data_IF_943023089028
#
_entry.id   IF_943023089028
#
_cell.length_a   1.000
_cell.length_b   1.000
_cell.length_c   1.000
_cell.angle_alpha   90.00
_cell.angle_beta   90.00
_cell.angle_gamma   90.00
#
_symmetry.space_group_name_H-M   'P 1'
#
loop_
_entity.id
_entity.type
_entity.pdbx_description
1 polymer ?
#
# COMPACT_ATOMS: atom_id res chain seq x y z
N UNK A 1 9.40 3.80 -25.01
CA UNK A 1 10.53 4.70 -25.45
C UNK A 1 11.74 3.14 -25.89
N UNK A 2 12.38 2.65 -25.59
CA UNK A 2 13.50 2.04 -25.79
C UNK A 2 12.81 0.80 -27.08
N UNK A 3 11.79 0.52 -26.95
CA UNK A 3 10.80 -0.33 -28.18
C UNK A 3 10.74 0.36 -29.17
N UNK A 4 10.10 1.41 -28.94
CA UNK A 4 9.39 2.19 -30.45
C UNK A 4 10.89 2.62 -30.42
N UNK A 5 11.61 3.37 -30.03
CA UNK A 5 13.37 4.02 -30.90
C UNK A 5 14.14 2.75 -31.50
N UNK A 6 13.86 1.22 -31.32
CA UNK A 6 14.24 0.43 -31.93
C UNK A 6 13.34 0.16 -33.37
N UNK A 7 12.36 0.59 -33.52
CA UNK A 7 11.64 0.74 -35.11
C UNK A 7 11.84 2.01 -35.37
N UNK A 8 12.08 3.02 -34.68
CA UNK A 8 12.24 4.45 -35.50
C UNK A 8 13.51 4.89 -36.20
N UNK A 9 12.92 5.71 -37.31
CA UNK A 9 14.15 6.14 -37.67
C UNK A 9 15.10 7.36 -36.93
N UNK A 10 16.36 8.05 -37.13
CA UNK A 10 17.24 8.26 -37.05
C UNK A 10 16.66 9.60 -36.01
N UNK A 11 15.49 9.99 -37.23
CA UNK A 11 15.49 11.68 -36.73
C UNK A 11 13.71 11.55 -35.76
N UNK A 12 13.51 10.10 -35.78
CA UNK A 12 12.38 9.85 -34.88
C UNK A 12 12.57 9.62 -33.63
N UNK A 13 13.96 8.87 -33.50
CA UNK A 13 14.13 8.25 -32.09
C UNK A 13 14.61 9.11 -30.89
N UNK A 14 13.40 9.44 -30.08
CA UNK A 14 13.23 10.04 -28.79
C UNK A 14 14.78 9.92 -27.93
N UNK A 15 15.26 10.77 -27.40
CA UNK A 15 16.23 10.87 -26.30
C UNK A 15 16.00 11.42 -25.34
N UNK A 16 16.42 10.64 -23.56
CA UNK A 16 16.26 10.95 -22.28
C UNK A 16 17.60 11.39 -21.89
N UNK A 17 17.83 12.92 -21.67
CA UNK A 17 18.87 13.35 -20.47
C UNK A 17 18.94 13.10 -19.08
N UNK A 18 19.46 12.83 -18.43
CA UNK A 18 19.30 12.38 -16.86
C UNK A 18 20.09 12.82 -16.22
N UNK A 19 20.38 13.66 -15.33
CA UNK A 19 21.22 13.93 -14.65
C UNK A 19 20.68 13.58 -12.82
N UNK A 20 21.77 13.01 -11.61
CA UNK A 20 21.40 13.05 -10.64
C UNK A 20 22.49 13.33 -9.27
N UNK A 21 22.16 13.64 -8.27
CA UNK A 21 22.37 14.49 -7.56
C UNK A 21 21.77 13.93 -6.21
N UNK A 22 22.88 13.92 -5.64
CA UNK A 22 22.52 13.40 -3.94
C UNK A 22 22.66 14.46 -2.80
N UNK A 23 21.87 15.03 -1.89
CA UNK A 23 22.11 15.68 -0.81
C UNK A 23 20.88 16.25 -0.39
N UNK A 24 21.30 17.03 0.95
CA UNK A 24 19.75 17.50 2.13
C UNK A 24 18.78 18.00 1.27
N UNK A 25 17.77 18.09 1.02
CA UNK A 25 16.66 19.11 0.57
C UNK A 25 15.43 19.16 1.66
N UNK A 26 14.56 19.88 1.43
CA UNK A 26 13.23 20.39 2.00
C UNK A 26 12.13 19.35 1.49
N UNK A 27 11.09 19.46 1.96
CA UNK A 27 9.83 19.07 1.44
C UNK A 27 8.69 19.91 1.80
N UNK A 28 8.03 20.68 0.80
CA UNK A 28 7.37 21.30 1.32
C UNK A 28 6.32 21.67 -0.16
N UNK A 29 4.89 21.52 0.88
CA UNK A 29 3.90 21.59 -0.45
C UNK A 29 4.04 20.89 -1.42
N UNK A 30 4.06 19.28 -1.37
CA UNK A 30 4.25 18.53 -2.48
C UNK A 30 5.64 18.94 -3.51
N UNK A 31 6.44 19.30 -2.92
CA UNK A 31 7.58 19.88 -4.45
C UNK A 31 8.98 20.12 -3.30
N UNK A 32 9.71 19.57 -4.17
CA UNK A 32 11.71 19.69 -3.61
C UNK A 32 12.09 21.21 -3.30
N UNK A 33 12.74 20.98 -2.22
CA UNK A 33 13.59 22.60 -2.11
C UNK A 33 14.91 22.33 -2.00
N UNK A 34 16.37 22.76 -2.34
CA UNK A 34 17.21 22.72 -2.05
C UNK A 34 18.44 22.94 -2.88
N UNK A 35 19.70 23.28 -2.73
CA UNK A 35 21.03 23.81 -3.67
C UNK A 35 20.80 22.26 -4.20
N UNK A 36 21.20 20.68 -3.79
CA UNK A 36 21.00 19.58 -4.58
C UNK A 36 20.11 19.36 -5.73
N UNK A 37 18.96 19.93 -5.76
CA UNK A 37 17.77 20.25 -6.85
C UNK A 37 18.02 20.65 -7.61
N UNK A 38 18.67 22.00 -7.46
CA UNK A 38 19.30 23.09 -8.36
C UNK A 38 20.68 22.44 -9.25
N UNK A 39 21.59 21.93 -8.48
CA UNK A 39 22.84 20.84 -9.04
C UNK A 39 21.92 20.09 -10.04
N UNK A 40 21.47 19.28 -9.19
CA UNK A 40 21.06 18.79 -10.60
C UNK A 40 19.90 18.89 -11.80
N UNK A 41 19.54 20.11 -11.65
CA UNK A 41 18.60 20.71 -12.75
C UNK A 41 20.00 21.34 -13.63
N UNK A 42 20.77 22.03 -13.37
CA UNK A 42 21.93 22.32 -14.17
C UNK A 42 22.68 21.47 -14.52
N UNK A 43 23.02 20.73 -13.79
CA UNK A 43 23.66 19.61 -14.60
C UNK A 43 23.05 18.17 -15.61
N UNK A 44 21.80 18.69 -15.57
CA UNK A 44 20.88 18.04 -16.36
C UNK A 44 21.19 18.56 -18.08
N UNK A 45 20.83 20.53 -17.80
CA UNK A 45 21.13 20.95 -18.71
C UNK A 45 22.07 21.05 -19.81
N UNK A 46 23.08 20.66 -19.21
CA UNK A 46 24.09 20.30 -19.60
C UNK A 46 24.53 18.72 -20.61
N UNK A 47 24.00 17.86 -19.89
CA UNK A 47 24.14 16.62 -19.94
C UNK A 47 23.86 15.97 -21.47
N UNK A 48 24.68 15.63 -22.24
CA UNK A 48 24.10 15.03 -23.70
C UNK A 48 23.21 14.17 -23.70
N UNK A 49 22.14 14.39 -24.77
CA UNK A 49 21.09 13.61 -25.27
C UNK A 49 21.69 11.97 -25.31
N UNK A 50 21.06 11.24 -24.86
CA UNK A 50 21.12 9.72 -24.09
C UNK A 50 21.84 9.63 -23.44
N UNK A 51 22.71 10.30 -22.34
CA UNK A 51 23.35 10.51 -21.52
C UNK A 51 22.81 10.34 -19.79
N UNK A 52 23.62 9.71 -19.03
CA UNK A 52 23.24 9.62 -17.42
C UNK A 52 24.19 9.92 -16.86
N UNK A 53 24.13 11.57 -16.60
CA UNK A 53 25.11 12.10 -15.67
C UNK A 53 24.99 12.26 -14.14
N UNK A 54 25.87 12.32 -13.22
CA UNK A 54 25.63 12.45 -11.99
C UNK A 54 27.25 13.45 -10.95
N UNK A 55 26.73 13.73 -9.88
CA UNK A 55 27.72 13.82 -9.12
C UNK A 55 28.14 13.30 -8.41
N UNK A 56 30.17 13.72 -8.00
CA UNK A 56 30.82 13.12 -7.37
C UNK A 56 30.52 12.99 -5.91
N UNK A 57 29.22 13.17 -5.16
CA UNK A 57 28.30 13.16 -4.16
C UNK A 57 27.44 12.16 -4.23
N UNK A 58 26.81 11.68 -5.77
CA UNK A 58 25.86 10.38 -5.72
C UNK A 58 27.30 9.10 -5.95
N UNK A 59 27.66 9.45 -6.81
CA UNK A 59 29.10 8.62 -6.99
C UNK A 59 29.95 8.00 -5.50
N UNK A 60 29.73 8.50 -4.93
CA UNK A 60 30.22 8.07 -3.10
C UNK A 60 29.39 7.32 -2.77
N UNK A 61 27.79 7.76 -2.91
CA UNK A 61 26.69 7.23 -2.37
C UNK A 61 26.75 5.78 -2.76
N UNK A 62 27.08 5.55 -4.24
CA UNK A 62 26.31 4.50 -5.13
C UNK A 62 27.37 3.26 -4.71
N UNK A 63 26.42 2.01 -4.92
CA UNK A 63 27.19 0.68 -4.81
C UNK A 63 27.95 0.51 -6.42
N UNK A 64 29.23 1.18 -6.19
CA UNK A 64 30.18 1.14 -7.28
C UNK A 64 30.61 0.26 -8.17
N UNK A 65 30.21 -1.23 -8.18
CA UNK A 65 30.32 -2.16 -8.46
C UNK A 65 29.03 -2.89 -9.25
N UNK A 66 27.86 -2.08 -9.40
CA UNK A 66 26.30 -2.25 -10.22
C UNK A 66 26.60 -1.21 -10.96
N UNK A 67 26.93 -0.07 -11.43
CA UNK A 67 26.64 0.85 -11.87
C UNK A 67 28.54 1.98 -12.64
N UNK A 68 28.86 0.38 -13.69
CA UNK A 68 30.09 1.12 -14.45
C UNK A 68 30.21 2.72 -15.02
N UNK A 69 30.97 3.44 -14.05
CA UNK A 69 30.95 5.03 -14.21
C UNK A 69 32.40 5.42 -14.62
N UNK A 70 32.72 6.70 -16.08
CA UNK A 70 33.79 7.12 -15.71
C UNK A 70 33.84 8.62 -15.63
N UNK A 71 34.91 9.52 -14.96
CA UNK A 71 34.41 10.90 -14.82
C UNK A 71 35.22 11.83 -15.85
N UNK A 72 33.75 12.70 -15.77
CA UNK A 72 33.28 13.42 -17.21
C UNK A 72 34.41 14.56 -16.88
N UNK A 73 34.78 15.15 -15.97
CA UNK A 73 35.29 16.16 -15.71
C UNK A 73 34.70 17.28 -14.15
N UNK A 74 35.24 18.56 -13.98
CA UNK A 74 34.53 19.39 -13.14
C UNK A 74 33.82 20.29 -13.61
N UNK A 75 32.70 20.94 -13.32
CA UNK A 75 32.44 21.84 -13.99
C UNK A 75 31.80 23.08 -12.88
N UNK A 76 31.64 24.18 -13.03
CA UNK A 76 30.84 24.89 -12.67
C UNK A 76 29.62 26.11 -12.54
N UNK A 77 29.30 26.28 -11.53
CA UNK A 77 27.55 26.26 -11.97
C UNK A 77 27.19 27.70 -11.45
N UNK A 78 26.35 28.71 -12.02
CA UNK A 78 25.81 30.04 -11.08
C UNK A 78 25.45 29.93 -9.59
N UNK A 79 26.27 30.04 -8.85
CA UNK A 79 26.02 30.15 -7.53
C UNK A 79 25.88 28.73 -6.97
N UNK A 80 26.95 28.15 -7.56
CA UNK A 80 27.89 27.21 -6.24
C UNK A 80 28.94 27.60 -6.31
N UNK A 81 29.58 27.20 -5.11
CA UNK A 81 31.37 28.22 -5.46
C UNK A 81 32.18 27.48 -5.75
N UNK A 82 31.85 26.20 -4.92
CA UNK A 82 32.80 24.91 -5.54
C UNK A 82 32.28 24.32 -7.14
N UNK A 83 33.83 23.82 -6.89
CA UNK A 83 33.56 23.18 -9.05
C UNK A 83 32.64 21.75 -8.09
N UNK A 84 31.66 21.19 -9.17
CA UNK A 84 31.12 19.85 -8.97
C UNK A 84 31.65 19.13 -10.02
N UNK A 85 32.51 17.60 -8.96
CA UNK A 85 32.98 16.67 -10.34
C UNK A 85 32.13 15.88 -10.40
N UNK A 86 31.94 15.64 -11.90
CA UNK A 86 30.88 15.40 -12.53
C UNK A 86 31.51 13.42 -13.31
N UNK A 87 29.89 12.81 -13.12
CA UNK A 87 30.84 11.20 -13.54
C UNK A 87 29.61 10.82 -14.53
N UNK A 88 29.64 9.78 -15.32
CA UNK A 88 28.76 10.01 -16.63
C UNK A 88 28.64 8.35 -16.18
N UNK A 89 27.46 7.37 -16.80
CA UNK A 89 27.56 5.97 -16.41
C UNK A 89 27.91 5.79 -17.78
N UNK A 90 28.91 4.60 -18.11
CA UNK A 90 29.26 3.58 -19.03
C UNK A 90 28.62 3.39 -19.87
N UNK A 91 28.48 3.54 -21.45
CA UNK A 91 27.52 2.46 -22.34
C UNK A 91 28.18 1.06 -23.02
N UNK A 92 27.81 0.47 -22.68
CA UNK A 92 28.39 -0.93 -23.01
C UNK A 92 27.28 -2.09 -22.65
N UNK A 93 27.03 -3.49 -23.58
CA UNK A 93 26.67 -4.31 -23.45
C UNK A 93 27.04 -5.14 -22.40
N UNK A 94 26.94 -6.05 -21.67
CA UNK A 94 27.34 -6.42 -20.36
C UNK A 94 28.31 -6.78 -19.68
N UNK A 95 28.53 -6.00 -18.57
CA UNK A 95 29.84 -6.27 -17.47
C UNK A 95 29.35 -7.53 -16.74
N UNK A 96 29.81 -8.42 -17.18
CA UNK A 96 29.32 -9.87 -16.73
C UNK A 96 30.19 -9.52 -14.92
N UNK A 97 29.25 -9.69 -13.96
CA UNK A 97 29.63 -9.78 -12.57
C UNK A 97 29.43 -11.40 -12.83
N UNK A 98 30.79 -12.85 -12.29
CA UNK A 98 30.03 -13.83 -12.67
C UNK A 98 29.38 -14.39 -11.56
N UNK A 99 28.41 -14.67 -11.47
CA UNK A 99 27.52 -15.54 -10.59
C UNK A 99 26.20 -15.30 -11.31
N UNK A 100 26.15 -17.11 -11.98
CA UNK A 100 25.11 -17.38 -12.05
C UNK A 100 24.02 -17.01 -13.20
N UNK A 101 23.97 -17.69 -13.94
CA UNK A 101 22.89 -18.51 -14.89
C UNK A 101 22.35 -17.18 -16.26
N UNK A 102 22.61 -18.27 -17.82
CA UNK A 102 21.54 -17.93 -19.01
C UNK A 102 20.96 -16.42 -18.87
N UNK A 103 21.59 -15.34 -19.35
CA UNK A 103 21.37 -14.32 -19.87
C UNK A 103 21.19 -14.20 -20.97
N UNK A 104 19.18 -13.93 -21.27
CA UNK A 104 18.61 -14.42 -22.65
C UNK A 104 19.62 -12.89 -23.45
N UNK A 105 19.63 -13.11 -24.57
CA UNK A 105 20.09 -12.88 -25.81
C UNK A 105 19.48 -11.36 -25.80
N UNK A 106 18.77 -10.78 -25.24
CA UNK A 106 17.67 -9.03 -25.04
C UNK A 106 19.07 -8.49 -24.34
N UNK A 107 19.40 -8.64 -23.31
CA UNK A 107 19.87 -8.07 -22.24
C UNK A 107 21.21 -6.93 -23.25
N UNK A 108 21.76 -7.64 -24.69
CA UNK A 108 22.58 -7.15 -24.80
C UNK A 108 22.07 -5.93 -25.37
N UNK A 109 20.81 -5.64 -25.64
CA UNK A 109 20.27 -4.85 -26.91
C UNK A 109 20.06 -3.47 -25.80
N UNK A 110 20.05 -3.22 -24.28
CA UNK A 110 19.91 -2.10 -23.58
C UNK A 110 20.80 -1.08 -24.01
N UNK A 111 20.81 0.08 -23.53
CA UNK A 111 21.97 1.23 -23.41
C UNK A 111 22.81 1.10 -22.52
N UNK A 112 22.31 0.77 -21.21
CA UNK A 112 23.40 0.21 -20.10
C UNK A 112 23.24 -1.31 -19.83
N UNK A 113 23.26 -1.93 -20.93
CA UNK A 113 23.63 -3.13 -20.29
C UNK A 113 22.06 -4.18 -19.35
N UNK A 114 21.01 -3.29 -19.11
CA UNK A 114 20.42 -4.37 -18.55
C UNK A 114 20.11 -4.53 -17.02
N UNK A 115 21.17 -4.61 -16.31
CA UNK A 115 21.21 -5.40 -14.72
C UNK A 115 20.27 -5.07 -13.66
N UNK A 116 19.57 -3.30 -13.90
CA UNK A 116 18.19 -2.92 -12.98
C UNK A 116 17.31 -3.08 -13.53
N UNK A 117 16.99 -3.24 -15.20
CA UNK A 117 15.87 -3.84 -15.35
C UNK A 117 15.43 -4.79 -15.26
N UNK A 118 16.72 -5.93 -14.99
CA UNK A 118 16.01 -7.21 -14.80
C UNK A 118 15.57 -7.34 -13.26
N UNK A 119 16.40 -6.89 -11.99
CA UNK A 119 16.13 -6.41 -10.64
C UNK A 119 14.54 -5.91 -10.62
N UNK A 120 14.22 -4.72 -11.82
CA UNK A 120 13.20 -4.29 -11.50
C UNK A 120 11.94 -5.19 -12.37
N UNK A 121 12.46 -5.74 -13.26
CA UNK A 121 11.34 -6.50 -13.84
C UNK A 121 11.20 -7.95 -13.17
N UNK A 122 11.96 -8.45 -12.31
CA UNK A 122 12.06 -9.28 -11.51
C UNK A 122 11.30 -9.33 -10.47
N UNK A 123 10.75 -7.93 -9.98
CA UNK A 123 9.92 -7.42 -9.22
C UNK A 123 8.51 -6.88 -9.68
N UNK A 124 8.56 -7.06 -10.90
CA UNK A 124 7.47 -6.86 -11.87
C UNK A 124 6.30 -7.69 -12.35
N UNK A 125 7.48 -8.91 -12.12
CA UNK A 125 6.59 -10.20 -12.47
C UNK A 125 7.32 -10.77 -13.08
N UNK A 126 6.91 -12.61 -12.35
CA UNK A 126 6.94 -14.33 -12.80
C UNK A 126 6.14 -14.14 -14.39
N UNK A 127 5.93 -13.76 -15.52
CA UNK A 127 5.57 -14.09 -16.66
C UNK A 127 5.45 -15.38 -16.51
N UNK A 128 4.02 -15.93 -16.06
CA UNK A 128 3.82 -17.27 -16.68
C UNK A 128 4.02 -17.26 -18.18
N UNK A 129 4.57 -16.94 -19.29
CA UNK A 129 4.90 -17.54 -20.11
C UNK A 129 6.06 -18.05 -20.24
N UNK A 130 6.80 -17.70 -19.35
CA UNK A 130 8.21 -18.85 -19.15
C UNK A 130 8.17 -20.36 -18.43
N UNK A 131 7.07 -19.92 -17.91
CA UNK A 131 6.76 -21.96 -17.62
C UNK A 131 6.07 -22.45 -18.51
N UNK A 132 5.26 -21.93 -19.24
CA UNK A 132 4.88 -22.72 -20.48
C UNK A 132 6.08 -23.31 -20.93
N UNK A 133 6.91 -23.00 -21.34
CA UNK A 133 8.16 -23.44 -22.67
C UNK A 133 8.89 -24.47 -21.21
N UNK A 134 8.97 -24.80 -19.80
CA UNK A 134 9.28 -25.47 -19.31
C UNK A 134 8.34 -27.10 -19.28
N UNK A 135 7.38 -26.18 -19.58
CA UNK A 135 6.06 -27.59 -19.18
C UNK A 135 6.18 -28.62 -20.70
N UNK A 136 6.64 -28.12 -21.56
CA UNK A 136 6.80 -28.82 -22.83
C UNK A 136 7.88 -30.35 -22.93
N UNK A 137 8.95 -30.18 -21.92
CA UNK A 137 9.91 -30.67 -21.46
C UNK A 137 9.35 -31.70 -19.56
N UNK A 138 8.17 -31.52 -19.45
CA UNK A 138 7.78 -31.69 -18.09
C UNK A 138 7.25 -33.16 -18.06
N UNK A 139 6.76 -33.82 -19.06
CA UNK A 139 6.74 -35.30 -19.10
C UNK A 139 7.80 -36.63 -19.48
N UNK A 140 8.68 -35.85 -19.91
CA UNK A 140 9.83 -36.71 -19.92
C UNK A 140 10.64 -36.77 -18.65
N UNK A 141 11.46 -35.60 -18.24
CA UNK A 141 12.18 -35.72 -16.77
C UNK A 141 11.59 -36.07 -15.45
N UNK A 142 10.08 -36.11 -15.72
CA UNK A 142 9.42 -36.58 -14.64
C UNK A 142 9.42 -37.97 -14.83
N UNK A 143 9.07 -38.92 -15.95
CA UNK A 143 9.71 -40.28 -16.11
C UNK A 143 10.96 -40.53 -16.02
N UNK A 144 11.71 -40.20 -16.27
CA UNK A 144 12.90 -40.20 -16.35
C UNK A 144 13.50 -40.66 -14.15
N UNK A 145 12.98 -39.52 -13.49
CA UNK A 145 13.12 -39.61 -12.22
C UNK A 145 12.28 -40.73 -11.13
N UNK A 146 10.74 -40.83 -12.42
CA UNK A 146 10.21 -42.15 -11.85
C UNK A 146 10.52 -43.21 -11.79
N UNK A 147 11.21 -43.37 -13.14
CA UNK A 147 12.19 -44.64 -13.33
C UNK A 147 13.62 -44.50 -12.64
N UNK A 148 14.41 -43.84 -11.86
CA UNK A 148 15.51 -43.20 -11.53
C UNK A 148 15.08 -43.87 -10.23
N UNK A 149 13.75 -43.31 -9.62
CA UNK A 149 13.53 -44.20 -7.83
C UNK A 149 12.93 -45.21 -8.26
N UNK A 150 12.55 -45.55 -8.77
CA UNK A 150 11.65 -47.75 -9.17
C UNK A 150 13.35 -48.23 -9.26
N UNK A 151 14.77 -48.07 -9.54
CA UNK A 151 15.78 -48.84 -9.47
C UNK A 151 16.05 -49.53 -8.13
N UNK A 152 14.98 -50.67 -7.46
CA UNK A 152 14.84 -51.42 -6.12
C UNK A 152 13.97 -51.28 -5.52
N UNK A 153 12.70 -51.23 -6.12
CA UNK A 153 11.35 -51.93 -5.99
C UNK A 153 10.81 -53.24 -6.50
N UNK A 154 11.01 -54.47 -6.08
CA UNK A 154 10.35 -55.34 -6.10
C UNK A 154 9.64 -55.25 -7.61
N UNK A 155 9.36 -56.53 -8.48
CA UNK A 155 8.36 -56.08 -9.65
C UNK A 155 7.31 -55.76 -9.09
N UNK A 156 6.74 -56.69 -8.09
CA UNK A 156 5.13 -56.55 -8.00
C UNK A 156 4.20 -55.45 -7.43
N UNK A 157 5.02 -54.35 -6.88
CA UNK A 157 4.85 -53.12 -6.30
C UNK A 157 5.13 -51.81 -7.08
N UNK A 158 6.03 -52.41 -8.19
CA UNK A 158 6.28 -51.29 -9.19
C UNK A 158 5.13 -49.98 -10.02
N UNK A 159 3.84 -50.36 -10.40
CA UNK A 159 3.47 -50.03 -10.82
C UNK A 159 2.00 -49.47 -9.71
N UNK A 160 2.09 -49.56 -8.96
CA UNK A 160 1.54 -48.91 -7.49
C UNK A 160 2.61 -47.92 -6.76
N UNK A 161 3.55 -47.90 -6.68
CA UNK A 161 5.22 -46.87 -6.33
C UNK A 161 4.74 -45.64 -7.39
N UNK A 162 5.10 -45.90 -8.83
CA UNK A 162 5.19 -45.18 -9.94
C UNK A 162 3.69 -43.99 -10.01
N UNK A 163 2.64 -44.88 -9.53
CA UNK A 163 1.47 -43.99 -9.34
C UNK A 163 1.78 -42.94 -8.38
N UNK A 164 1.64 -43.43 -7.13
CA UNK A 164 1.93 -42.58 -6.05
C UNK A 164 2.82 -41.78 -6.23
N UNK A 165 4.24 -41.40 -6.33
CA UNK A 165 5.49 -40.89 -7.31
C UNK A 165 4.61 -39.63 -7.78
N UNK A 166 4.18 -39.99 -9.03
CA UNK A 166 3.53 -38.94 -9.74
C UNK A 166 2.52 -38.15 -9.42
N UNK A 167 1.84 -38.87 -8.55
CA UNK A 167 0.75 -38.36 -7.55
C UNK A 167 0.79 -37.48 -6.98
N UNK A 168 2.65 -37.53 -5.92
CA UNK A 168 2.93 -36.83 -5.35
C UNK A 168 3.36 -35.26 -6.11
N UNK A 169 4.31 -36.36 -6.89
CA UNK A 169 4.89 -34.89 -8.22
C UNK A 169 4.04 -33.88 -8.39
N UNK A 170 2.43 -34.30 -8.85
CA UNK A 170 1.33 -33.38 -9.21
C UNK A 170 0.95 -32.48 -8.12
N UNK A 171 0.80 -33.18 -7.04
CA UNK A 171 0.32 -32.36 -5.84
C UNK A 171 1.27 -31.45 -5.49
N UNK A 172 2.71 -31.60 -5.13
CA UNK A 172 3.98 -30.41 -4.61
C UNK A 172 3.75 -30.03 -6.01
N UNK A 173 3.18 -30.25 -7.39
CA UNK A 173 3.66 -29.13 -8.36
C UNK A 173 2.57 -28.04 -8.18
N UNK A 174 1.53 -28.20 -7.41
CA UNK A 174 0.00 -27.99 -7.74
C UNK A 174 0.52 -26.67 -6.48
N UNK A 175 0.74 -27.29 -5.15
CA UNK A 175 1.46 -26.51 -4.03
C UNK A 175 2.33 -25.86 -4.33
N UNK A 176 3.20 -26.01 -5.16
CA UNK A 176 4.30 -24.76 -5.17
C UNK A 176 3.78 -23.65 -6.43
N UNK A 177 2.60 -24.39 -6.98
CA UNK A 177 2.35 -23.03 -7.79
C UNK A 177 0.78 -22.46 -7.70
N UNK A 178 0.44 -22.73 -6.63
CA UNK A 178 -0.56 -22.17 -5.58
C UNK A 178 -0.07 -20.80 -5.32
N UNK A 179 -1.02 -19.56 -5.64
CA UNK A 179 -0.77 -18.32 -5.39
C UNK A 179 -0.28 -17.86 -3.80
N UNK A 180 0.93 -17.95 -3.66
CA UNK A 180 1.26 -17.74 -2.26
C UNK A 180 1.24 -15.89 -1.88
N UNK A 181 -0.12 -15.79 -1.20
CA UNK A 181 -0.51 -13.99 -1.04
C UNK A 181 0.79 -13.42 -0.63
N UNK A 182 1.13 -12.48 -0.91
CA UNK A 182 2.66 -11.74 -1.20
C UNK A 182 3.12 -11.54 0.40
N UNK A 183 1.99 -11.07 0.70
CA UNK A 183 2.03 -10.37 2.44
C UNK A 183 1.27 -11.65 3.42
N UNK A 184 1.38 -13.16 3.05
CA UNK A 184 0.77 -14.01 3.97
C UNK A 184 0.99 -14.04 5.61
N UNK A 185 2.17 -14.10 5.54
CA UNK A 185 2.58 -13.92 6.72
C UNK A 185 1.95 -12.98 7.68
N UNK A 186 2.21 -11.28 7.20
CA UNK A 186 1.90 -10.01 7.64
C UNK A 186 0.43 -10.65 8.12
N UNK A 187 -0.31 -10.70 6.88
CA UNK A 187 -1.36 -10.93 7.17
C UNK A 187 -2.33 -12.21 8.48
N UNK A 188 -1.59 -13.27 8.51
CA UNK A 188 -1.31 -14.01 9.71
C UNK A 188 -1.39 -13.69 10.86
N UNK A 189 -0.29 -12.65 11.04
CA UNK A 189 -0.08 -12.20 12.17
C UNK A 189 -0.85 -11.24 12.88
N UNK A 190 -1.48 -10.82 11.66
CA UNK A 190 -2.74 -9.23 11.72
C UNK A 190 -3.95 -10.54 12.60
N UNK A 191 -4.13 -11.46 11.70
CA UNK A 191 -5.44 -11.85 11.90
C UNK A 191 -5.52 -13.17 13.54
N UNK A 192 -3.87 -13.07 13.58
CA UNK A 192 -3.67 -13.82 15.05
C UNK A 192 -3.60 -13.06 15.95
N UNK A 193 -4.05 -11.49 15.80
CA UNK A 193 -3.63 -10.38 16.93
C UNK A 193 -1.82 -9.93 17.06
N UNK A 194 -1.03 -10.66 16.32
CA UNK A 194 0.40 -10.00 16.58
C UNK A 194 0.36 -9.38 16.13
N UNK A 195 -0.04 -8.10 16.64
CA UNK A 195 0.74 -6.59 15.90
C UNK A 195 2.07 -6.29 15.73
N UNK A 196 2.67 -6.44 16.85
CA UNK A 196 4.38 -6.40 16.06
C UNK A 196 5.00 -7.42 15.79
N UNK A 197 4.33 -8.33 15.45
CA UNK A 197 5.24 -9.58 14.66
C UNK A 197 4.80 -9.27 13.46
N UNK A 198 3.29 -8.52 13.05
CA UNK A 198 3.51 -8.19 11.26
C UNK A 198 3.91 -6.84 11.48
N UNK A 199 4.01 -6.40 12.57
CA UNK A 199 5.12 -4.34 11.98
C UNK A 199 6.33 -4.88 11.91
N UNK A 200 6.92 -6.49 12.02
CA UNK A 200 8.49 -6.75 12.02
C UNK A 200 8.43 -7.20 10.74
N UNK A 201 7.90 -7.97 10.81
CA UNK A 201 7.49 -8.58 9.22
C UNK A 201 7.35 -7.79 7.62
N UNK A 202 6.39 -6.75 7.55
CA UNK A 202 6.44 -5.68 7.22
C UNK A 202 7.57 -4.69 6.71
N UNK A 203 8.12 -4.73 7.95
CA UNK A 203 9.05 -3.55 8.51
C UNK A 203 9.92 -4.48 7.63
N UNK A 204 10.25 -5.57 6.92
CA UNK A 204 11.68 -6.35 6.66
C UNK A 204 11.36 -6.71 5.56
N UNK A 205 10.36 -6.50 4.88
CA UNK A 205 9.42 -7.29 3.74
C UNK A 205 10.30 -6.44 2.48
N UNK A 206 11.01 -7.30 1.27
CA UNK A 206 11.13 -6.86 0.41
C UNK A 206 10.56 -5.84 -0.26
N UNK A 207 9.38 -5.98 -0.20
CA UNK A 207 8.00 -5.06 -0.99
C UNK A 207 7.25 -4.46 -0.58
N UNK A 208 7.83 -4.04 0.77
CA UNK A 208 7.16 -3.06 1.72
C UNK A 208 6.94 -1.51 0.94
N UNK A 209 7.95 -1.10 -0.07
CA UNK A 209 8.14 0.31 -0.93
C UNK A 209 7.18 0.27 -1.96
N UNK A 210 6.32 -1.18 -2.64
CA UNK A 210 5.45 -1.43 -3.68
C UNK A 210 4.07 -0.23 -2.96
N UNK A 211 2.88 -0.05 -3.71
CA UNK A 211 1.88 0.29 -3.87
C UNK A 211 1.20 -0.78 -2.75
N UNK A 212 0.73 -2.04 -3.15
CA UNK A 212 0.23 -2.96 -2.07
C UNK A 212 0.78 -3.13 -0.64
N UNK A 213 2.13 -3.10 -0.65
CA UNK A 213 3.22 -3.10 0.40
C UNK A 213 3.02 -1.80 1.61
N UNK A 214 2.80 -0.56 0.82
CA UNK A 214 2.10 0.53 1.55
C UNK A 214 0.76 0.33 2.42
N UNK A 215 0.21 -0.23 1.15
CA UNK A 215 -1.30 -0.51 2.27
C UNK A 215 -1.29 -0.98 3.02
N UNK A 216 -0.77 -2.44 2.89
CA UNK A 216 -0.38 -3.40 3.98
C UNK A 216 0.27 -3.23 4.99
N UNK A 217 1.19 -2.03 4.69
CA UNK A 217 2.05 -1.55 6.18
C UNK A 217 1.03 -0.66 6.91
N UNK A 218 0.02 0.05 6.17
CA UNK A 218 -0.71 1.15 6.48
C UNK A 218 -1.62 0.19 7.29
N UNK A 219 -2.52 -0.70 6.98
CA UNK A 219 -3.69 -1.80 7.79
C UNK A 219 -2.75 -2.45 8.84
N UNK A 220 -1.50 -2.46 9.24
CA UNK A 220 -0.80 -2.80 9.79
C UNK A 220 -0.71 -1.66 11.33
N UNK A 221 -0.41 -0.42 10.79
CA UNK A 221 0.08 0.64 11.71
C UNK A 221 -1.37 1.09 12.13
N UNK A 222 -2.68 0.48 11.78
CA UNK A 222 -3.84 0.97 11.88
C UNK A 222 -4.28 -0.62 12.96
N UNK A 223 -4.04 -1.45 12.76
CA UNK A 223 -3.89 -2.40 13.80
C UNK A 223 -3.20 -2.10 15.20
N UNK A 224 -2.20 -1.57 15.19
CA UNK A 224 -1.49 -1.09 16.67
C UNK A 224 -2.36 -1.03 17.46
N UNK A 225 -1.83 -1.50 19.34
CA UNK A 225 -2.44 -1.07 20.73
C UNK A 225 -3.23 0.58 20.87
N UNK A 226 -1.89 1.10 19.90
CA UNK A 226 -1.66 2.46 19.24
C UNK A 226 -1.83 2.89 17.99
N UNK A 227 -2.87 2.58 17.78
CA UNK A 227 -3.19 2.93 16.13
C UNK A 227 -2.31 4.66 15.57
N UNK A 228 -1.42 4.53 14.52
CA UNK A 228 -0.81 5.52 13.35
C UNK A 228 -1.81 6.10 12.82
N UNK A 229 -3.10 6.07 12.98
CA UNK A 229 -3.57 6.49 12.36
C UNK A 229 -3.27 7.77 10.66
N UNK A 230 -2.41 8.59 11.26
CA UNK A 230 -2.19 9.49 10.39
C UNK A 230 -1.00 9.09 9.45
N UNK A 231 -0.43 8.29 9.81
CA UNK A 231 0.55 7.67 8.95
C UNK A 231 0.26 6.75 8.08
N UNK A 232 -0.74 5.96 8.61
CA UNK A 232 -1.95 5.08 7.64
C UNK A 232 -2.44 5.53 6.42
N UNK A 233 -3.13 6.71 6.81
CA UNK A 233 -3.58 7.57 6.12
C UNK A 233 -2.85 7.97 5.03
N UNK A 234 -1.77 8.58 5.48
CA UNK A 234 -0.99 8.66 3.85
C UNK A 234 -0.58 7.52 2.97
N UNK A 235 0.02 6.75 3.92
CA UNK A 235 0.57 5.01 2.87
C UNK A 235 -0.84 4.93 2.11
N UNK A 236 -2.32 4.76 2.79
CA UNK A 236 -3.02 4.22 1.84
C UNK A 236 -3.40 5.31 0.76
N UNK A 237 -3.27 6.58 1.02
CA UNK A 237 -3.47 7.41 0.02
C UNK A 237 -2.72 7.15 -1.35
N UNK A 238 -1.53 7.34 -0.34
CA UNK A 238 0.34 7.27 -1.36
C UNK A 238 -0.47 5.90 -2.56
N UNK A 239 -0.52 4.67 -1.83
CA UNK A 239 -0.88 3.61 -2.33
C UNK A 239 -1.92 3.22 -3.23
N UNK A 240 -2.94 3.75 -3.36
CA UNK A 240 -4.39 3.99 -4.19
C UNK A 240 -3.90 4.95 -5.10
N UNK A 241 -3.10 5.79 -5.10
CA UNK A 241 -2.48 6.81 -5.95
C UNK A 241 -1.68 6.49 -7.10
N UNK A 242 -0.85 5.32 -6.25
CA UNK A 242 0.06 4.47 -7.83
C UNK A 242 -0.79 3.33 -8.20
N UNK A 243 -1.92 2.43 -7.30
CA UNK A 243 -2.35 1.33 -7.88
C UNK A 243 -4.00 1.80 -7.40
N UNK A 244 -5.16 2.53 -8.03
CA UNK A 244 -6.07 2.29 -7.98
C UNK A 244 -7.10 1.13 -7.57
N UNK A 245 -6.82 0.14 -8.15
CA UNK A 245 -7.58 -1.13 -8.07
C UNK A 245 -7.35 -1.58 -6.91
N UNK A 246 -6.04 -0.87 -5.63
CA UNK A 246 -6.33 -1.20 -4.16
C UNK A 246 -7.81 -0.88 -3.56
N UNK A 247 -8.70 0.26 -4.68
CA UNK A 247 -10.01 0.35 -3.94
C UNK A 247 -11.19 -0.57 -4.50
N UNK A 248 -10.64 -1.76 -4.77
CA UNK A 248 -11.50 -2.83 -4.99
C UNK A 248 -11.27 -4.29 -4.30
N UNK A 249 -10.09 -3.87 -3.11
CA UNK A 249 -9.98 -5.06 -1.89
C UNK A 249 -10.66 -4.31 -0.71
N UNK A 250 -10.91 -5.12 0.29
CA UNK A 250 -11.88 -5.09 1.15
C UNK A 250 -11.09 -4.81 2.40
N UNK A 251 -9.72 -5.16 2.30
CA UNK A 251 -8.99 -5.15 3.56
C UNK A 251 -8.39 -3.96 3.42
N UNK A 252 -8.02 -3.22 2.19
CA UNK A 252 -7.93 -1.72 2.13
C UNK A 252 -9.00 -0.74 2.40
N UNK A 253 -9.64 -1.00 2.27
CA UNK A 253 -11.51 -0.41 2.19
C UNK A 253 -11.95 -0.25 3.68
N UNK A 254 -11.57 -1.64 4.23
CA UNK A 254 -11.53 -1.56 6.09
C UNK A 254 -11.07 -0.30 6.81
N UNK A 255 -9.05 -0.33 5.99
CA UNK A 255 -8.46 0.11 6.80
C UNK A 255 -8.52 1.76 6.38
N UNK A 256 -9.06 2.51 5.12
CA UNK A 256 -9.35 3.34 4.77
C UNK A 256 -10.31 4.30 5.75
N UNK A 257 -11.59 3.22 5.94
CA UNK A 257 -12.84 3.75 7.00
C UNK A 257 -12.02 3.94 8.17
N UNK A 258 -11.11 3.00 8.93
CA UNK A 258 -10.40 3.55 10.43
C UNK A 258 -9.97 4.87 10.48
N UNK A 259 -9.12 5.11 9.30
CA UNK A 259 -9.09 6.89 8.79
C UNK A 259 -9.77 7.95 8.97
N UNK A 260 -11.05 7.73 9.21
CA UNK A 260 -12.16 8.60 9.02
C UNK A 260 -12.36 8.85 10.74
N UNK A 261 -11.51 8.28 11.66
CA UNK A 261 -11.25 8.73 13.06
C UNK A 261 -10.68 9.94 13.46
N UNK A 262 -10.61 10.73 12.77
CA UNK A 262 -10.32 11.64 12.55
C UNK A 262 -11.19 13.22 12.87
N UNK A 263 -10.65 14.64 13.28
CA UNK A 263 -11.68 15.63 12.77
C UNK A 263 -11.43 15.90 11.00
N UNK A 264 -10.23 16.09 10.13
CA UNK A 264 -10.29 16.33 9.33
C UNK A 264 -10.07 15.06 8.34
N UNK A 265 -11.36 14.27 7.95
CA UNK A 265 -10.78 12.97 7.31
C UNK A 265 -10.92 13.42 5.37
N UNK A 266 -11.02 14.69 5.05
CA UNK A 266 -11.77 15.05 3.87
C UNK A 266 -10.80 14.12 2.42
N UNK A 267 -9.51 13.72 2.60
CA UNK A 267 -8.73 13.14 1.52
C UNK A 267 -9.42 12.15 1.96
N UNK A 268 -9.34 10.65 2.82
CA UNK A 268 -9.69 9.24 3.16
C UNK A 268 -11.51 9.08 2.85
N UNK A 269 -12.34 10.52 2.68
CA UNK A 269 -13.42 10.59 2.15
C UNK A 269 -13.23 10.31 0.76
N UNK A 270 -13.17 11.36 0.27
CA UNK A 270 -13.08 11.39 -1.18
C UNK A 270 -12.63 10.20 -1.92
N UNK A 271 -11.35 9.72 -1.26
CA UNK A 271 -11.17 8.29 -1.65
C UNK A 271 -12.03 6.70 -1.74
N UNK A 272 -13.09 7.42 -0.40
CA UNK A 272 -13.91 6.04 -0.37
C UNK A 272 -14.86 6.06 -0.92
N UNK A 273 -15.81 7.92 -1.31
CA UNK A 273 -16.76 7.77 -2.26
C UNK A 273 -16.20 7.39 -3.62
N UNK A 274 -15.44 7.27 -3.66
CA UNK A 274 -15.08 6.54 -5.49
C UNK A 274 -15.72 5.03 -5.31
N UNK A 275 -15.74 4.11 -4.15
CA UNK A 275 -15.67 2.58 -4.09
C UNK A 275 -17.32 2.61 -3.48
N UNK A 276 -18.37 2.08 -3.69
CA UNK A 276 -19.59 1.58 -3.46
C UNK A 276 -19.52 0.33 -2.46
N UNK A 277 -18.38 -0.39 -3.38
CA UNK A 277 -17.63 -1.86 -1.80
C UNK A 277 -17.26 -1.45 -0.65
N UNK A 278 -17.46 -0.38 -0.37
CA UNK A 278 -17.02 0.61 1.34
C UNK A 278 -18.43 0.38 2.04
N UNK A 279 -19.37 0.83 1.16
CA UNK A 279 -20.79 0.42 2.21
C UNK A 279 -21.03 -0.44 2.91
N UNK A 280 -20.42 -1.36 2.99
CA UNK A 280 -20.78 -2.76 3.89
C UNK A 280 -19.89 -2.31 5.34
N UNK A 281 -18.39 -1.45 4.89
CA UNK A 281 -17.61 -1.27 6.34
C UNK A 281 -17.86 0.34 6.64
N UNK A 282 -18.51 0.76 5.87
CA UNK A 282 -19.10 2.09 6.68
C UNK A 282 -19.91 2.15 7.45
N UNK A 283 -21.48 0.93 7.08
CA UNK A 283 -22.60 0.75 8.03
C UNK A 283 -21.64 0.31 9.40
N UNK A 284 -21.08 -0.55 9.19
CA UNK A 284 -20.18 -1.08 10.77
C UNK A 284 -19.61 -0.08 11.26
N UNK A 285 -18.96 0.72 10.66
CA UNK A 285 -18.71 2.47 11.37
C UNK A 285 -19.09 2.86 12.16
N UNK A 286 -20.89 2.93 11.39
CA UNK A 286 -21.58 3.91 11.79
C UNK A 286 -22.13 3.47 13.07
N UNK A 287 -21.69 2.33 13.79
CA UNK A 287 -22.49 1.57 14.67
C UNK A 287 -21.20 1.61 16.44
N UNK A 288 -19.86 2.43 15.56
CA UNK A 288 -18.25 2.77 15.91
C UNK A 288 -18.98 3.35 17.80
N UNK A 289 -18.12 3.26 18.74
CA UNK A 289 -18.88 4.23 19.98
C UNK A 289 -17.39 5.34 19.65
N UNK A 290 -16.64 5.38 18.82
CA UNK A 290 -15.77 6.81 18.35
C UNK A 290 -16.42 7.32 17.45
N UNK A 291 -16.50 8.91 18.25
CA UNK A 291 -17.46 9.39 17.41
C UNK A 291 -17.21 10.09 16.13
N UNK A 292 -15.82 10.18 15.65
CA UNK A 292 -15.74 10.26 14.36
C UNK A 292 -15.82 9.48 13.24
N UNK A 293 -15.10 8.81 13.80
CA UNK A 293 -15.84 7.45 13.09
C UNK A 293 -16.70 7.24 12.58
N UNK A 294 -17.55 7.14 13.73
CA UNK A 294 -19.12 7.17 13.29
C UNK A 294 -19.73 7.89 12.39
N UNK A 295 -19.21 9.32 13.04
CA UNK A 295 -20.39 10.08 12.03
C UNK A 295 -19.75 10.54 10.63
N UNK A 296 -18.50 10.58 10.53
CA UNK A 296 -17.71 10.87 8.99
C UNK A 296 -18.19 9.67 8.58
N UNK A 297 -18.26 8.08 8.89
CA UNK A 297 -19.17 7.13 8.15
C UNK A 297 -20.77 7.29 7.70
N UNK A 298 -21.39 8.25 8.66
CA UNK A 298 -22.35 8.16 8.54
C UNK A 298 -22.98 9.60 7.51
N UNK A 299 -22.21 10.43 7.41
CA UNK A 299 -22.28 11.71 6.29
C UNK A 299 -21.42 11.14 5.09
N UNK A 300 -21.04 10.30 4.74
CA UNK A 300 -20.25 9.30 3.49
C UNK A 300 -21.47 8.67 3.62
N UNK A 301 -22.28 7.49 4.00
CA UNK A 301 -23.32 6.81 3.92
C UNK A 301 -24.76 7.90 3.18
N UNK A 302 -24.87 8.84 3.85
CA UNK A 302 -25.61 9.87 3.30
C UNK A 302 -25.15 10.30 1.94
N UNK A 303 -24.34 10.85 1.34
CA UNK A 303 -23.84 10.87 0.33
C UNK A 303 -24.23 9.55 -0.63
N UNK A 304 -24.41 8.50 -0.59
CA UNK A 304 -24.52 7.46 -0.69
C UNK A 304 -25.94 6.86 -1.35
N UNK A 305 -26.57 7.88 -0.31
CA UNK A 305 -28.01 7.70 -0.52
C UNK A 305 -28.57 6.65 0.54
N UNK A 306 -27.66 6.18 1.60
CA UNK A 306 -27.62 4.70 2.29
C UNK A 306 -28.28 5.42 3.85
N UNK A 307 -29.34 6.30 3.80
CA UNK A 307 -29.36 6.56 5.57
C UNK A 307 -30.27 6.16 5.72
N UNK A 308 -31.19 5.75 4.73
CA UNK A 308 -32.37 4.26 5.22
C UNK A 308 -31.58 3.53 6.50
N UNK A 309 -30.41 2.76 6.01
CA UNK A 309 -29.57 1.36 6.56
C UNK A 309 -29.45 2.22 7.83
N UNK A 310 -28.93 3.33 7.92
CA UNK A 310 -28.43 3.81 8.79
C UNK A 310 -29.08 4.10 10.44
N UNK A 311 -28.68 2.84 11.52
CA UNK A 311 -29.88 2.87 13.13
C UNK A 311 -29.25 4.44 13.79
N UNK A 312 -29.64 5.68 13.42
CA UNK A 312 -29.43 6.58 13.75
C UNK A 312 -29.76 6.78 15.29
N UNK A 313 -30.98 6.07 15.72
CA UNK A 313 -31.23 6.75 17.23
C UNK A 313 -30.44 5.27 17.84
N UNK A 314 -29.71 4.77 16.99
CA UNK A 314 -28.19 4.14 18.18
C UNK A 314 -27.28 5.03 17.80
N UNK A 315 -27.00 5.70 16.55
CA UNK A 315 -26.04 6.60 16.85
C UNK A 315 -26.14 7.88 17.72
N UNK A 316 -26.71 8.20 18.29
CA UNK A 316 -27.14 9.29 19.19
C UNK A 316 -27.64 8.64 20.53
N UNK A 317 -27.69 7.70 20.82
CA UNK A 317 -27.97 7.20 21.95
C UNK A 317 -26.29 6.87 22.35
N UNK A 318 -25.03 6.66 21.63
CA UNK A 318 -24.19 6.03 21.32
C UNK A 318 -23.21 7.94 21.70
N UNK A 319 -23.50 8.72 21.11
CA UNK A 319 -23.40 10.39 21.59
C UNK A 319 -23.67 10.47 22.66
N UNK A 320 -24.91 10.66 23.40
CA UNK A 320 -25.29 10.61 24.51
C UNK A 320 -24.62 9.67 25.69
N UNK A 321 -23.93 8.83 25.56
CA UNK A 321 -23.37 8.01 26.76
C UNK A 321 -21.71 8.10 26.46
N UNK A 322 -21.13 8.50 25.55
CA UNK A 322 -19.82 8.28 24.96
C UNK A 322 -19.12 9.54 24.59
N UNK A 323 -20.20 10.16 24.16
CA UNK A 323 -19.66 11.93 23.83
C UNK A 323 -18.55 12.83 25.14
N UNK A 324 -17.30 13.05 25.06
CA UNK A 324 -17.03 13.82 26.42
C UNK A 324 -17.31 15.55 25.81
N UNK A 325 -18.08 15.37 25.02
CA UNK A 325 -18.69 17.66 24.99
C UNK A 325 -19.94 17.42 25.66
N UNK A 326 -20.25 18.01 26.41
CA UNK A 326 -21.93 18.39 27.07
C UNK A 326 -22.60 18.79 26.03
N UNK A 327 -22.59 19.96 24.66
CA UNK A 327 -23.07 19.64 24.06
C UNK A 327 -23.24 18.89 22.68
N UNK A 328 -22.74 17.70 22.12
CA UNK A 328 -22.75 16.70 21.75
C UNK A 328 -24.00 15.75 23.00
N UNK A 329 -23.78 15.73 23.59
CA UNK A 329 -24.59 14.97 24.54
C UNK A 329 -26.09 15.37 24.36
N UNK A 330 -26.04 17.39 24.66
CA UNK A 330 -27.30 17.28 24.61
C UNK A 330 -27.87 17.91 22.90
N UNK A 331 -27.46 17.76 21.67
CA UNK A 331 -27.82 17.62 20.61
C UNK A 331 -28.02 15.97 20.45
N UNK A 332 -27.67 14.86 20.29
CA UNK A 332 -28.42 13.75 20.68
C UNK A 332 -29.55 13.36 21.38
N UNK A 333 -29.77 14.21 22.91
CA UNK A 333 -30.99 13.99 23.48
C UNK A 333 -31.76 14.58 22.98
N UNK A 334 -31.81 15.57 22.01
CA UNK A 334 -32.76 16.59 21.70
C UNK A 334 -32.85 15.63 20.03
N UNK A 335 -32.15 15.65 19.35
CA UNK A 335 -32.43 13.99 18.18
C UNK A 335 -33.28 13.32 18.47
N UNK A 336 -32.95 12.16 19.72
CA UNK A 336 -33.56 11.10 19.99
C UNK A 336 -35.02 11.35 20.44
N UNK A 337 -35.40 12.37 20.88
CA UNK A 337 -36.72 13.38 21.10
C UNK A 337 -37.82 13.40 19.95
N UNK A 338 -36.84 13.54 18.95
CA UNK A 338 -37.69 13.74 17.53
C UNK A 338 -37.88 12.74 17.06
N UNK A 339 -36.63 11.43 17.15
CA UNK A 339 -36.97 10.12 16.33
C UNK A 339 -37.91 9.36 17.44
N UNK A 340 -38.43 9.93 18.37
CA UNK A 340 -39.21 9.28 19.58
C UNK A 340 -39.11 7.62 19.69
N UNK A 341 -37.40 7.37 20.00
CA UNK A 341 -36.97 5.77 20.03
C UNK A 341 -37.15 5.47 21.27
N UNK A 342 -37.77 4.60 22.00
CA UNK A 342 -38.07 3.92 23.31
C UNK A 342 -36.67 3.76 23.75
N UNK A 343 -35.79 2.95 22.99
CA UNK A 343 -34.03 2.11 23.22
C UNK A 343 -33.60 3.51 24.01
N UNK A 344 -33.59 4.89 23.77
CA UNK A 344 -32.52 6.11 24.45
C UNK A 344 -33.04 6.41 25.97
N UNK A 345 -34.14 5.32 25.97
CA UNK A 345 -34.50 5.96 27.39
C UNK A 345 -33.45 5.02 28.99
N UNK A 346 -33.24 4.31 28.88
CA UNK A 346 -32.38 4.07 29.77
C UNK A 346 -31.32 5.07 29.62
N UNK A 347 -30.60 5.31 28.68
CA UNK A 347 -29.22 6.63 28.36
C UNK A 347 -29.66 7.45 28.87
N UNK A 348 -30.93 8.30 28.25
CA UNK A 348 -30.87 8.95 29.28
C UNK A 348 -31.71 9.33 30.51
N UNK A 349 -32.06 8.35 30.98
CA UNK A 349 -31.96 8.28 32.42
C UNK A 349 -30.63 8.03 33.40
N UNK A 350 -30.03 7.58 32.85
CA UNK A 350 -28.40 7.04 33.06
C UNK A 350 -27.83 8.15 33.35
N UNK A 351 -27.84 9.52 31.66
CA UNK A 351 -27.22 10.69 31.67
C UNK A 351 -27.99 11.49 33.10
N UNK A 352 -29.44 11.93 33.30
CA UNK A 352 -29.73 12.66 34.08
C UNK A 352 -29.03 12.39 35.43
N UNK A 353 -28.28 10.91 35.68
CA UNK A 353 -27.70 10.72 37.08
C UNK A 353 -26.37 11.31 37.17
N UNK A 354 -25.65 11.97 36.18
CA UNK A 354 -24.69 12.26 36.10
C UNK A 354 -24.42 13.43 37.08
N UNK A 355 -23.37 13.99 37.61
CA UNK A 355 -22.96 14.80 38.06
C UNK A 355 -23.25 16.31 37.81
N UNK A 356 -23.68 17.21 38.84
CA UNK A 356 -24.31 18.61 38.73
C UNK A 356 -23.62 19.26 37.40
N UNK A 357 -22.30 19.20 37.86
CA UNK A 357 -21.31 19.69 36.96
C UNK A 357 -21.47 19.11 35.58
N UNK A 358 -21.45 17.97 35.18
CA UNK A 358 -21.17 17.34 34.11
C UNK A 358 -22.81 18.09 33.34
N UNK A 359 -23.88 18.14 33.86
CA UNK A 359 -25.18 18.03 33.65
C UNK A 359 -25.64 19.62 33.18
N UNK A 360 -24.75 20.71 33.54
CA UNK A 360 -24.99 21.99 33.59
C UNK A 360 -25.66 22.60 32.62
N UNK A 361 -24.91 21.93 31.03
CA UNK A 361 -25.18 21.98 30.33
C UNK A 361 -26.65 21.91 29.16
N UNK A 362 -27.07 20.71 30.36
CA UNK A 362 -28.18 20.05 29.67
C UNK A 362 -29.60 21.11 30.05
N UNK A 363 -29.79 21.66 31.05
CA UNK A 363 -31.01 21.79 31.78
C UNK A 363 -32.19 21.15 31.73
N UNK A 364 -32.94 21.37 31.44
CA UNK A 364 -34.08 20.73 31.34
C UNK A 364 -34.86 20.22 29.82
N UNK A 365 -33.55 19.27 28.93
CA UNK A 365 -33.56 18.99 27.86
C UNK A 365 -33.59 17.51 27.73
N UNK A 366 -32.89 16.64 28.97
CA UNK A 366 -33.02 15.25 29.49
C UNK A 366 -34.57 14.91 29.83
N UNK A 367 -35.01 16.08 30.44
CA UNK A 367 -36.56 15.76 30.92
C UNK A 367 -37.59 15.67 29.94
N UNK A 368 -37.14 16.96 29.56
CA UNK A 368 -38.08 16.97 27.74
C UNK A 368 -38.03 15.83 26.73
N UNK A 369 -36.48 15.09 26.86
CA UNK A 369 -36.14 14.06 25.86
C UNK A 369 -37.40 13.19 26.07
N UNK A 370 -36.95 12.76 27.25
CA UNK A 370 -37.55 11.59 28.16
C UNK A 370 -39.14 11.73 27.87
N UNK A 371 -39.92 12.81 28.22
CA UNK A 371 -41.17 13.12 28.29
C UNK A 371 -41.99 13.17 26.50
N UNK A 372 -40.73 13.71 25.91
CA UNK A 372 -41.37 13.51 24.33
C UNK A 372 -41.55 12.05 23.87
N UNK A 373 -40.65 11.34 24.39
CA UNK A 373 -40.49 9.66 24.11
C UNK A 373 -41.18 8.78 24.83
N UNK A 374 -41.66 9.16 25.76
CA UNK A 374 -42.93 8.82 26.51
C UNK A 374 -44.27 8.89 26.10
N UNK A 375 -44.27 10.34 25.67
CA UNK A 375 -46.01 10.66 24.97
C UNK A 375 -46.40 11.41 26.04
N UNK A 376 -45.65 11.19 26.84
CA UNK A 376 -46.59 12.37 28.27
C UNK A 376 -46.13 14.11 27.86
N UNK A 377 -47.48 14.70 27.66
CA UNK A 377 -47.72 16.09 27.48
C UNK A 377 -47.26 16.79 28.54
#
# INVERSE_FOLDING_TARGET
MHRNNLEAGESQKMQVRVAVNVGEVRLSRGDVFGEPVNVASRLESITPAGEIWFTEATYLAMTRSEVPAEKVGEHTFKGIDEPVVVWRVAKGSSHRLEASGDAGQDAAALPYGGLGLQRYEASRGIRLSKIASNIANGPARLLELARAAAYGIPAGARKLGVAFAVIAGLVAVILAAWPRDMFADVWQALDEKHTRRALRLIRNHPKRFTPEGMAVEAVVLLGLPKPRIEKARVLLEEAIRQEPDLLDEERFLRGLVLCLDQPEPQRAMELLARSRRAIPALLEASRSERYWLRWNSIKLLERFGMLDKVDLGLAYIMDLEYAGSCSTRKRAARELAKLKDKRALPALRKAQQRSFFENLCMGDTLEESIRAIEGKK
#
